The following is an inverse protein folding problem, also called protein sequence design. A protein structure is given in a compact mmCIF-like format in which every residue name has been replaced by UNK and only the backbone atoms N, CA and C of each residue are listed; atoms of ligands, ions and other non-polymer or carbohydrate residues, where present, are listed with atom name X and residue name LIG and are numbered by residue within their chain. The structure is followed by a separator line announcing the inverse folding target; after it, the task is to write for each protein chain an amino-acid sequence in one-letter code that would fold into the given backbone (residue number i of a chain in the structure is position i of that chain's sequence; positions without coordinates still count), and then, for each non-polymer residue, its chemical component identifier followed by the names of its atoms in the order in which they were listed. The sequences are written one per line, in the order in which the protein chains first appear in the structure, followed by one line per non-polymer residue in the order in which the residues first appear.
data_IF_009063440909
#
_entry.id   IF_009063440909
#
_cell.length_a   1.000
_cell.length_b   1.000
_cell.length_c   1.000
_cell.angle_alpha   90.00
_cell.angle_beta   90.00
_cell.angle_gamma   90.00
#
_symmetry.space_group_name_H-M   'P 1'
#
loop_
_entity.id
_entity.type
_entity.pdbx_description
1 polymer ?
#
# COMPACT_ATOMS: atom_id res chain seq x y z
N UNK A 1 -9.43 -25.59 5.12
CA UNK A 1 -9.30 -25.07 4.12
C UNK A 1 -9.44 -25.68 2.63
N UNK A 2 -9.76 -24.69 1.99
CA UNK A 2 -10.05 -24.93 0.28
C UNK A 2 -8.77 -25.42 -0.66
N UNK A 3 -8.27 -26.14 -1.16
CA UNK A 3 -7.10 -26.27 -2.06
C UNK A 3 -7.23 -24.73 -2.43
N UNK A 4 -8.23 -23.76 -3.63
CA UNK A 4 -8.25 -22.98 -3.83
C UNK A 4 -8.10 -21.85 -3.08
N UNK A 5 -8.22 -21.99 -1.87
CA UNK A 5 -7.62 -20.95 -0.59
C UNK A 5 -6.18 -21.36 -0.25
N UNK A 6 -5.82 -22.76 -0.66
CA UNK A 6 -4.66 -22.22 -0.06
C UNK A 6 -3.43 -22.16 -1.18
N UNK A 7 -3.74 -22.30 -2.65
CA UNK A 7 -3.12 -21.53 -3.00
C UNK A 7 -3.00 -20.09 -3.22
N UNK A 8 -4.05 -19.08 -3.02
CA UNK A 8 -4.05 -17.97 -3.22
C UNK A 8 -3.30 -17.38 -1.88
N UNK A 9 -3.64 -17.66 -0.76
CA UNK A 9 -2.88 -17.92 0.16
C UNK A 9 -1.47 -17.92 0.22
N UNK A 10 -1.11 -18.96 0.25
CA UNK A 10 0.30 -19.19 -0.41
C UNK A 10 0.70 -18.05 -1.63
N UNK A 11 0.18 -17.58 -2.64
CA UNK A 11 0.84 -16.82 -3.51
C UNK A 11 1.02 -15.36 -2.87
N UNK A 12 0.20 -14.94 -2.31
CA UNK A 12 0.33 -13.78 -1.32
C UNK A 12 1.33 -13.65 0.05
N UNK A 13 1.43 -14.48 0.59
CA UNK A 13 1.98 -15.07 1.53
C UNK A 13 3.77 -15.02 0.90
N UNK A 14 4.05 -15.75 -0.60
CA UNK A 14 5.35 -15.62 -0.98
C UNK A 14 5.26 -14.56 -1.29
N UNK A 15 4.48 -13.31 -2.00
CA UNK A 15 4.62 -12.19 -2.06
C UNK A 15 5.33 -11.49 -1.03
N UNK A 16 4.73 -11.26 0.03
CA UNK A 16 5.73 -10.67 1.54
C UNK A 16 7.04 -11.33 1.84
N UNK A 17 7.06 -12.66 1.56
CA UNK A 17 8.32 -13.23 1.85
C UNK A 17 9.46 -12.81 0.86
N UNK A 18 8.96 -12.67 -0.40
CA UNK A 18 9.80 -12.06 -1.58
C UNK A 18 10.61 -10.73 -1.53
N UNK A 19 9.24 -9.87 -1.00
CA UNK A 19 9.51 -8.51 -1.16
C UNK A 19 10.16 -7.61 0.11
N UNK A 20 9.81 -9.03 1.33
CA UNK A 20 10.43 -8.03 2.56
C UNK A 20 11.63 -8.80 3.59
N UNK A 21 11.99 -10.11 2.37
CA UNK A 21 12.94 -10.33 3.12
C UNK A 21 14.04 -10.75 2.61
N UNK A 22 14.97 -9.67 2.35
CA UNK A 22 16.05 -8.94 1.51
C UNK A 22 17.25 -10.45 1.33
N UNK A 23 17.00 -11.24 1.38
CA UNK A 23 18.28 -12.75 0.87
C UNK A 23 18.17 -12.81 -0.20
N UNK A 24 18.01 -12.43 -1.64
CA UNK A 24 18.58 -12.46 -2.86
C UNK A 24 17.39 -11.10 -3.57
N UNK A 25 18.94 -10.43 -3.96
CA UNK A 25 17.94 -9.47 -4.87
C UNK A 25 18.35 -10.18 -5.85
N UNK A 26 17.40 -9.87 -7.00
CA UNK A 26 16.88 -10.01 -8.18
C UNK A 26 17.57 -9.78 -8.99
N UNK A 27 17.99 -7.79 -8.45
CA UNK A 27 18.35 -6.94 -9.39
C UNK A 27 19.53 -6.62 -8.39
N UNK A 28 20.67 -5.97 -9.31
CA UNK A 28 21.90 -5.71 -8.85
C UNK A 28 21.83 -4.09 -7.94
N UNK A 29 20.94 -2.92 -8.32
CA UNK A 29 21.10 -2.22 -8.55
C UNK A 29 20.29 -1.36 -7.23
N UNK A 30 19.07 -1.87 -7.00
CA UNK A 30 18.31 -1.73 -6.13
C UNK A 30 17.11 -2.52 -5.22
N UNK A 31 16.52 -2.04 -3.61
CA UNK A 31 15.59 -2.76 -3.40
C UNK A 31 13.96 -2.45 -4.10
N UNK A 32 14.04 -0.80 -4.09
CA UNK A 32 12.80 -0.62 -4.85
C UNK A 32 12.53 -1.37 -6.45
N UNK A 33 13.46 -1.52 -7.32
CA UNK A 33 13.44 -2.60 -8.52
C UNK A 33 13.11 -3.73 -8.49
N UNK A 34 13.91 -4.15 -7.36
CA UNK A 34 13.36 -5.78 -7.18
C UNK A 34 12.15 -5.89 -6.30
N UNK A 35 11.57 -4.96 -5.59
CA UNK A 35 10.35 -4.91 -5.14
C UNK A 35 9.01 -4.88 -6.16
N UNK A 36 9.74 -4.07 -7.50
CA UNK A 36 8.31 -3.57 -8.51
C UNK A 36 8.52 -4.77 -8.83
N UNK A 37 9.61 -5.38 -9.51
CA UNK A 37 9.92 -6.98 -10.72
C UNK A 37 8.88 -7.76 -9.74
N UNK A 38 8.76 -8.30 -8.48
CA UNK A 38 7.61 -8.88 -7.32
C UNK A 38 6.68 -8.50 -7.68
N UNK A 39 6.38 -7.35 -7.61
CA UNK A 39 4.72 -6.77 -7.99
C UNK A 39 4.40 -7.12 -9.01
N UNK A 40 5.21 -6.81 -10.49
CA UNK A 40 4.70 -7.12 -11.46
C UNK A 40 4.07 -8.64 -11.91
N UNK A 41 5.25 -9.03 -11.63
CA UNK A 41 4.89 -10.80 -11.57
C UNK A 41 3.58 -11.27 -10.59
N UNK A 42 3.62 -10.82 -9.64
CA UNK A 42 2.51 -11.14 -8.67
C UNK A 42 1.12 -10.57 -9.35
N UNK A 43 1.25 -9.51 -9.58
CA UNK A 43 -0.22 -9.04 -10.42
C UNK A 43 -0.16 -9.70 -11.76
N UNK A 44 0.51 -9.79 -12.17
CA UNK A 44 0.13 -10.93 -13.61
C UNK A 44 -0.29 -12.02 -13.37
N UNK A 45 0.15 -13.02 -12.75
CA UNK A 45 0.27 -13.87 -11.81
C UNK A 45 -1.44 -14.15 -11.01
N UNK A 46 -1.92 -12.96 -10.28
CA UNK A 46 -2.89 -12.55 -9.98
C UNK A 46 -4.31 -12.42 -11.21
N UNK A 47 -4.07 -11.60 -12.13
CA UNK A 47 -4.66 -11.56 -12.99
C UNK A 47 -5.16 -12.73 -14.20
N UNK A 48 -4.01 -13.64 -14.10
CA UNK A 48 -4.12 -14.68 -14.99
C UNK A 48 -4.94 -15.48 -14.18
N UNK A 49 -4.85 -15.90 -12.80
CA UNK A 49 -5.81 -16.70 -12.25
C UNK A 49 -7.47 -16.18 -12.12
N UNK A 50 -7.57 -14.74 -12.48
CA UNK A 50 -9.02 -14.16 -12.33
C UNK A 50 -9.59 -14.22 -13.94
N UNK A 51 -8.07 -14.20 -14.88
CA UNK A 51 -8.54 -14.56 -16.50
C UNK A 51 -8.87 -15.84 -16.37
N UNK A 52 -8.25 -17.19 -15.89
CA UNK A 52 -8.33 -18.21 -16.29
C UNK A 52 -9.96 -19.34 -15.61
N UNK A 53 -10.07 -18.29 -14.03
CA UNK A 53 -11.72 -19.03 -13.55
C UNK A 53 -12.66 -17.74 -14.71
N UNK A 54 -12.96 -16.86 -15.00
CA UNK A 54 -13.47 -15.98 -15.86
C UNK A 54 -13.94 -17.24 -17.12
N UNK A 55 -12.60 -17.34 -17.95
CA UNK A 55 -12.66 -18.36 -19.18
C UNK A 55 -13.04 -19.54 -18.83
N UNK A 56 -13.20 -20.76 -17.50
CA UNK A 56 -13.31 -21.86 -17.02
C UNK A 56 -14.56 -22.32 -16.51
N UNK A 57 -15.84 -20.93 -16.48
CA UNK A 57 -17.31 -20.81 -15.76
C UNK A 57 -17.60 -21.62 -17.18
N UNK A 58 -18.33 -22.87 -16.68
CA UNK A 58 -19.15 -23.53 -17.49
C UNK A 58 -20.62 -22.70 -18.01
N UNK A 59 -20.94 -22.00 -16.81
CA UNK A 59 -22.11 -21.11 -16.76
C UNK A 59 -21.63 -19.77 -17.03
N UNK A 60 -22.34 -19.57 -17.97
CA UNK A 60 -22.25 -17.78 -18.83
C UNK A 60 -22.23 -16.97 -17.50
N UNK A 61 -22.22 -17.39 -15.91
CA UNK A 61 -22.36 -16.35 -14.93
C UNK A 61 -21.02 -16.21 -14.50
N UNK A 62 -20.79 -14.92 -14.77
CA UNK A 62 -19.29 -14.24 -13.64
C UNK A 62 -20.01 -13.60 -12.52
N UNK A 63 -19.73 -14.46 -11.34
CA UNK A 63 -19.88 -13.77 -10.26
C UNK A 63 -18.78 -12.76 -9.61
N UNK A 64 -19.28 -11.26 -10.06
CA UNK A 64 -18.27 -10.45 -9.22
C UNK A 64 -19.03 -10.31 -7.89
N UNK A 65 -17.42 -10.88 -6.57
CA UNK A 65 -17.92 -10.62 -5.49
C UNK A 65 -17.98 -9.47 -4.86
N UNK A 66 -18.14 -8.06 -5.90
CA UNK A 66 -18.12 -6.70 -5.46
C UNK A 66 -19.60 -6.31 -5.54
N UNK A 67 -19.99 -5.07 -4.89
CA UNK A 67 -21.62 -5.05 -5.31
C UNK A 67 -21.63 -4.02 -6.82
N UNK A 68 -22.35 -4.16 -7.45
CA UNK A 68 -22.58 -3.60 -8.70
C UNK A 68 -22.56 -1.97 -8.38
N UNK A 69 -22.77 -1.63 -7.76
CA UNK A 69 -22.95 -0.06 -7.78
C UNK A 69 -20.95 0.18 -7.63
N UNK A 70 -20.13 -0.50 -6.84
CA UNK A 70 -18.55 -0.56 -6.24
C UNK A 70 -18.19 -0.96 -7.94
N UNK A 71 -18.47 -2.18 -8.11
CA UNK A 71 -17.66 -2.20 -9.68
C UNK A 71 -18.01 -1.07 -11.22
N UNK A 72 -19.08 -0.09 -11.13
CA UNK A 72 -19.35 0.34 -11.53
C UNK A 72 -18.42 1.77 -11.28
N UNK A 73 -18.45 1.91 -10.01
CA UNK A 73 -17.44 3.21 -9.84
C UNK A 73 -15.89 2.79 -10.08
N UNK A 74 -15.61 1.96 -9.90
CA UNK A 74 -14.08 1.08 -10.36
C UNK A 74 -14.03 1.28 -12.10
N UNK A 75 -14.92 1.10 -12.74
CA UNK A 75 -14.38 1.03 -14.39
C UNK A 75 -14.61 2.75 -14.89
N UNK A 76 -15.71 3.68 -14.42
CA UNK A 76 -15.95 4.85 -14.33
C UNK A 76 -14.21 5.49 -13.91
N UNK A 77 -13.55 4.91 -12.32
CA UNK A 77 -12.50 5.56 -12.30
C UNK A 77 -11.07 4.96 -13.13
N UNK A 78 -11.27 4.11 -13.69
CA UNK A 78 -10.04 3.08 -14.83
C UNK A 78 -10.63 3.68 -16.18
N UNK A 79 -11.86 3.94 -16.60
CA UNK A 79 -12.20 5.05 -17.88
C UNK A 79 -11.58 6.37 -17.59
N UNK A 80 -11.67 7.10 -16.71
CA UNK A 80 -11.23 8.63 -16.32
C UNK A 80 -9.46 8.23 -16.40
N UNK A 81 -8.92 7.08 -15.65
CA UNK A 81 -7.23 7.41 -15.92
C UNK A 81 -7.04 7.11 -17.46
N UNK A 82 -7.59 5.90 -18.19
CA UNK A 82 -7.58 6.23 -19.67
C UNK A 82 -7.56 7.54 -20.42
N UNK A 83 -8.80 8.10 -19.97
CA UNK A 83 -9.30 9.66 -20.65
C UNK A 83 -7.46 10.62 -20.16
N UNK A 84 -7.62 10.27 -19.40
CA UNK A 84 -6.69 11.34 -18.49
C UNK A 84 -5.02 10.87 -19.54
N UNK A 85 -4.78 9.66 -19.30
CA UNK A 85 -3.99 9.08 -20.33
C UNK A 85 -3.83 9.56 -21.84
N UNK A 86 -4.77 9.80 -22.09
CA UNK A 86 -4.79 10.13 -23.80
C UNK A 86 -4.77 11.75 -23.75
N UNK A 87 -4.93 12.40 -22.82
CA UNK A 87 -4.23 13.42 -22.88
C UNK A 87 -3.31 14.09 -21.88
N UNK A 88 -2.91 13.23 -21.81
CA UNK A 88 -1.02 13.54 -21.17
C UNK A 88 -0.11 13.93 -21.97
N UNK A 89 0.64 14.71 -21.29
CA UNK A 89 2.35 14.89 -22.49
C UNK A 89 3.03 13.70 -22.66
N UNK A 90 2.60 12.59 -21.69
CA UNK A 90 3.68 11.40 -21.57
C UNK A 90 2.46 10.26 -21.79
N UNK A 91 1.98 10.11 -22.75
CA UNK A 91 0.78 9.44 -22.73
C UNK A 91 1.00 7.70 -22.75
N UNK A 92 2.12 7.53 -23.15
CA UNK A 92 2.69 5.85 -22.89
C UNK A 92 2.89 5.61 -21.92
N UNK A 93 3.57 6.27 -20.46
CA UNK A 93 3.51 6.54 -19.35
C UNK A 93 2.53 6.22 -18.54
N UNK A 94 1.56 7.12 -19.06
CA UNK A 94 0.23 7.14 -18.03
C UNK A 94 -0.29 5.97 -18.08
N UNK A 95 -0.68 5.41 -19.88
CA UNK A 95 -0.90 4.61 -20.19
C UNK A 95 -0.29 3.67 -18.78
N UNK A 96 0.79 3.21 -18.88
CA UNK A 96 1.38 2.09 -17.75
C UNK A 96 0.77 1.95 -16.60
N UNK A 97 0.55 3.38 -16.01
CA UNK A 97 -0.05 3.46 -14.41
C UNK A 97 -1.35 3.35 -14.31
N UNK A 98 -2.14 3.40 -15.79
CA UNK A 98 -3.55 3.33 -15.47
C UNK A 98 -4.16 1.59 -15.39
N UNK A 99 -2.80 0.94 -16.40
CA UNK A 99 -3.25 -0.34 -16.92
C UNK A 99 -2.56 -1.02 -15.24
N UNK A 100 -1.40 -0.75 -14.48
CA UNK A 100 -0.93 -1.22 -13.39
C UNK A 100 -2.00 -0.99 -12.16
N UNK A 101 -2.84 0.79 -11.82
CA UNK A 101 -3.83 0.38 -11.08
C UNK A 101 -4.94 -0.55 -11.56
N UNK A 102 -4.90 -0.98 -12.72
CA UNK A 102 -6.30 -1.70 -12.97
C UNK A 102 -5.97 -3.34 -12.82
N UNK A 103 -4.80 -3.53 -12.67
CA UNK A 103 -3.97 -4.82 -12.47
C UNK A 103 -4.11 -5.04 -10.68
N UNK A 104 -3.58 -3.70 -10.12
CA UNK A 104 -3.78 -3.95 -8.59
C UNK A 104 -5.62 -4.21 -7.77
N UNK A 105 -6.58 -3.49 -8.63
CA UNK A 105 -7.71 -3.68 -8.54
C UNK A 105 -8.40 -4.87 -9.12
N UNK A 106 -8.06 -5.88 -10.07
CA UNK A 106 -8.00 -7.09 -10.34
C UNK A 106 -7.43 -7.96 -9.32
N UNK A 107 -6.21 -7.84 -8.37
CA UNK A 107 -5.74 -8.36 -7.78
C UNK A 107 -6.43 -7.85 -5.67
N UNK A 108 -7.20 -7.19 -5.64
CA UNK A 108 -7.81 -6.69 -4.94
C UNK A 108 -9.23 -7.64 -5.01
N UNK A 109 -9.45 -7.78 -5.64
CA UNK A 109 -10.79 -8.56 -6.97
C UNK A 109 -10.63 -9.90 -6.41
N UNK A 110 -9.74 -10.48 -6.63
CA UNK A 110 -9.20 -11.54 -6.70
C UNK A 110 -8.72 -12.05 -4.96
N UNK A 111 -8.29 -11.25 -4.16
CA UNK A 111 -8.26 -11.47 -2.82
C UNK A 111 -9.90 -10.83 -2.15
N UNK A 112 -10.46 -10.56 -2.63
CA UNK A 112 -11.64 -10.73 -1.81
C UNK A 112 -12.29 -12.15 -2.07
N UNK A 113 -12.22 -12.56 -2.99
CA UNK A 113 -12.85 -14.16 -2.65
C UNK A 113 -12.16 -14.88 -1.67
N UNK A 114 -11.37 -14.65 -0.99
CA UNK A 114 -10.73 -15.34 0.24
C UNK A 114 -11.60 -14.75 1.67
N UNK A 115 -12.05 -15.57 2.14
CA UNK A 115 -12.98 -15.13 3.32
C UNK A 115 -13.18 -16.46 4.69
N UNK A 116 -12.48 -17.34 4.03
CA UNK A 116 -12.23 -18.23 5.26
C UNK A 116 -10.96 -17.74 6.55
N UNK A 117 -11.42 -17.48 7.74
CA UNK A 117 -10.16 -17.24 8.78
C UNK A 117 -9.15 -18.00 8.44
N UNK A 118 -8.67 -19.14 7.78
CA UNK A 118 -7.64 -19.69 8.18
C UNK A 118 -6.85 -18.87 7.03
N UNK A 119 -7.15 -18.83 5.88
CA UNK A 119 -6.18 -18.82 4.66
C UNK A 119 -6.12 -17.14 5.27
N UNK A 120 -6.62 -16.33 5.65
CA UNK A 120 -6.89 -14.67 6.43
C UNK A 120 -5.37 -14.65 7.05
N UNK A 121 -5.71 -14.94 8.32
CA UNK A 121 -4.58 -15.52 8.88
C UNK A 121 -3.11 -16.25 9.00
N UNK A 122 -3.30 -16.84 7.57
CA UNK A 122 -1.83 -17.38 7.39
C UNK A 122 -0.92 -16.57 6.70
N UNK A 123 -1.61 -15.43 5.87
CA UNK A 123 -1.66 -14.43 4.88
C UNK A 123 -0.90 -13.54 6.16
N UNK A 124 -1.83 -12.78 6.97
CA UNK A 124 -1.10 -12.18 8.38
C UNK A 124 0.18 -12.46 8.99
N UNK A 125 0.17 -13.91 9.24
CA UNK A 125 1.48 -14.50 10.00
C UNK A 125 2.57 -14.62 9.12
N UNK A 126 2.53 -14.47 7.49
CA UNK A 126 3.59 -14.78 6.77
C UNK A 126 4.07 -12.94 6.52
N UNK A 127 3.35 -12.13 6.40
CA UNK A 127 3.51 -10.56 6.90
C UNK A 127 4.38 -10.37 7.71
N UNK A 128 3.85 -10.64 9.08
CA UNK A 128 4.46 -10.47 10.51
C UNK A 128 5.50 -10.76 10.49
N UNK A 129 5.71 -12.27 10.05
CA UNK A 129 7.28 -13.00 9.69
C UNK A 129 7.76 -12.17 8.99
N UNK A 130 7.83 -11.93 7.96
CA UNK A 130 8.40 -11.17 6.90
C UNK A 130 8.90 -9.97 7.78
N UNK A 131 7.95 -8.97 8.18
CA UNK A 131 8.35 -7.97 8.40
C UNK A 131 8.79 -7.97 10.00
N UNK A 132 8.63 -8.73 10.65
CA UNK A 132 9.22 -8.97 11.57
C UNK A 132 11.18 -9.33 11.71
N UNK A 133 11.41 -9.88 10.72
CA UNK A 133 12.61 -10.46 10.08
C UNK A 133 13.23 -8.93 9.62
N UNK A 134 13.06 -7.98 9.10
CA UNK A 134 13.38 -7.00 9.00
C UNK A 134 13.37 -6.02 9.97
N UNK A 135 12.61 -6.29 10.84
CA UNK A 135 12.64 -5.18 11.94
C UNK A 135 13.72 -5.98 13.24
N UNK A 136 14.15 -7.24 13.43
CA UNK A 136 15.58 -7.50 13.36
C UNK A 136 16.43 -6.99 13.38
N UNK A 137 16.53 -7.11 11.51
CA UNK A 137 18.16 -6.58 11.08
C UNK A 137 18.19 -4.70 11.27
N UNK A 138 16.69 -4.31 11.15
CA UNK A 138 17.01 -3.13 11.84
C UNK A 138 17.50 -2.96 13.11
N UNK A 139 17.45 -3.98 13.85
CA UNK A 139 17.94 -3.80 15.43
C UNK A 139 19.32 -3.89 15.78
N UNK A 140 19.60 -5.53 14.71
CA UNK A 140 21.01 -5.25 14.74
C UNK A 140 21.98 -4.32 13.97
N UNK A 141 21.45 -3.56 12.69
CA UNK A 141 22.02 -2.53 12.67
C UNK A 141 22.50 -1.58 13.71
N UNK A 142 21.36 -1.11 14.46
CA UNK A 142 21.32 -0.57 15.90
C UNK A 142 22.29 -0.58 16.72
N UNK A 143 22.05 -2.33 16.77
CA UNK A 143 23.42 -2.68 18.00
C UNK A 143 24.79 -2.47 17.37
N UNK A 144 25.07 -2.25 16.32
CA UNK A 144 26.47 -2.27 15.41
C UNK A 144 26.71 -0.96 15.56
N UNK A 145 25.97 0.00 14.97
CA UNK A 145 26.09 1.63 14.78
C UNK A 145 26.82 1.88 16.50
N UNK A 146 26.02 1.26 17.62
CA UNK A 146 26.05 1.79 18.75
C UNK A 146 27.29 1.15 18.97
N UNK A 147 27.83 -0.04 19.08
CA UNK A 147 29.09 -0.84 19.63
C UNK A 147 30.20 0.41 18.57
N UNK A 148 29.71 0.78 17.36
CA UNK A 148 31.04 1.51 17.07
C UNK A 148 30.92 2.70 17.36
N UNK A 149 30.38 3.22 18.47
CA UNK A 149 30.20 4.72 18.71
C UNK A 149 29.78 5.95 17.87
N UNK A 150 28.94 5.28 16.84
CA UNK A 150 28.34 6.13 15.22
C UNK A 150 27.32 6.68 15.80
N UNK A 151 26.84 8.08 15.35
CA UNK A 151 25.50 8.75 15.70
C UNK A 151 24.84 7.66 14.47
N UNK A 152 23.68 7.48 15.32
CA UNK A 152 22.11 6.53 14.64
C UNK A 152 21.77 7.50 13.56
N UNK A 153 22.15 6.90 12.32
CA UNK A 153 21.77 7.09 10.80
C UNK A 153 20.79 6.50 10.73
N UNK A 154 19.08 7.07 10.15
CA UNK A 154 18.19 6.07 9.94
C UNK A 154 18.50 5.58 8.55
N UNK A 155 19.10 6.32 7.31
CA UNK A 155 19.61 5.79 6.23
C UNK A 155 20.28 4.43 6.43
N UNK A 156 21.22 3.89 7.32
CA UNK A 156 22.17 2.65 7.31
C UNK A 156 21.03 1.70 8.17
N UNK A 157 20.21 2.40 9.10
CA UNK A 157 19.68 1.32 10.48
C UNK A 157 18.62 0.47 9.16
N UNK A 158 17.47 1.10 8.15
CA UNK A 158 16.79 0.53 7.69
C UNK A 158 17.22 -0.11 6.23
N UNK A 159 17.58 -1.35 6.28
CA UNK A 159 17.81 -2.15 4.82
C UNK A 159 16.46 -2.70 4.44
N UNK A 160 16.70 -2.84 3.30
CA UNK A 160 15.49 -3.51 2.27
C UNK A 160 14.86 -2.67 1.79
N UNK A 161 14.92 -1.53 1.88
CA UNK A 161 14.48 0.06 1.07
C UNK A 161 15.15 1.27 1.30
N UNK A 162 14.78 1.18 -0.29
CA UNK A 162 16.16 2.59 -0.11
C UNK A 162 15.99 4.07 0.36
N UNK A 163 15.04 4.54 0.91
CA UNK A 163 14.38 5.02 1.73
C UNK A 163 13.53 4.71 3.00
N UNK A 164 13.90 4.83 3.94
CA UNK A 164 13.29 4.81 5.60
C UNK A 164 11.97 4.81 5.35
N UNK A 165 11.06 5.90 4.65
CA UNK A 165 9.55 6.26 4.54
C UNK A 165 8.76 5.43 3.76
N UNK A 166 9.54 4.38 2.83
CA UNK A 166 9.06 2.98 2.39
C UNK A 166 8.53 1.74 3.24
N UNK A 167 10.12 1.65 4.32
CA UNK A 167 9.48 0.94 5.90
C UNK A 167 8.51 1.13 6.48
N UNK A 168 8.61 2.53 6.56
CA UNK A 168 7.44 3.03 7.82
C UNK A 168 5.53 2.95 7.13
N UNK A 169 6.00 2.64 5.40
CA UNK A 169 4.86 2.56 4.64
C UNK A 169 4.30 1.12 4.94
N UNK A 170 5.04 -0.09 5.07
CA UNK A 170 4.93 -1.24 5.30
C UNK A 170 4.42 -1.41 6.85
N UNK A 171 4.91 -0.68 7.61
CA UNK A 171 4.95 -0.56 9.02
C UNK A 171 3.30 -0.53 9.85
N UNK A 172 3.52 0.11 9.28
CA UNK A 172 1.79 0.91 10.02
C UNK A 172 0.81 0.26 9.68
N UNK A 173 0.78 -0.75 8.57
CA UNK A 173 -0.47 -1.88 8.28
C UNK A 173 -0.04 -3.04 8.79
N UNK A 174 0.86 -3.14 9.65
CA UNK A 174 1.25 -4.10 10.60
C UNK A 174 0.91 -3.88 12.26
N UNK A 175 0.99 -2.62 12.78
CA UNK A 175 0.87 -2.09 14.00
C UNK A 175 -1.03 -2.24 14.30
N UNK A 176 -1.62 -2.43 13.85
CA UNK A 176 -3.05 -3.14 14.47
C UNK A 176 -2.94 -4.39 14.38
N UNK A 177 -2.13 -5.34 13.62
CA UNK A 177 -2.17 -6.42 13.93
C UNK A 177 -1.51 -6.88 15.15
N UNK A 178 -0.49 -6.16 15.23
CA UNK A 178 0.30 -6.28 16.25
C UNK A 178 -1.06 -5.73 17.63
N UNK A 179 -0.78 -4.90 17.77
CA UNK A 179 -1.91 -4.58 18.98
C UNK A 179 -3.15 -5.90 18.95
N UNK A 180 -3.75 -6.42 17.79
CA UNK A 180 -4.69 -7.31 17.77
C UNK A 180 -4.02 -8.71 18.75
N UNK A 181 -2.49 -9.03 18.27
CA UNK A 181 -2.13 -10.10 18.89
C UNK A 181 -1.91 -10.30 20.22
N UNK A 182 -1.91 -8.68 20.67
CA UNK A 182 -1.69 -8.77 22.37
C UNK A 182 -3.05 -9.46 23.25
N UNK A 183 -3.92 -9.88 22.75
CA UNK A 183 -4.95 -10.29 23.10
C UNK A 183 -4.45 -11.62 23.78
N UNK A 184 -3.39 -12.73 22.84
CA UNK A 184 -3.33 -13.88 23.42
C UNK A 184 -1.97 -14.16 24.45
N UNK A 185 -2.76 -14.41 25.36
CA UNK A 185 -1.74 -14.67 26.36
C UNK A 185 -0.09 -15.47 26.43
N UNK A 186 -0.50 -16.07 25.27
CA UNK A 186 0.84 -17.34 25.35
C UNK A 186 1.84 -16.60 24.53
N UNK A 187 1.55 -15.77 23.51
CA UNK A 187 2.69 -14.83 22.60
C UNK A 187 2.37 -13.62 22.94
N UNK A 188 2.33 -12.96 24.25
CA UNK A 188 1.82 -11.76 24.88
C UNK A 188 3.01 -10.15 24.51
N UNK A 189 4.13 -11.22 25.44
CA UNK A 189 5.22 -10.76 26.07
C UNK A 189 6.42 -11.01 24.15
N UNK A 190 6.18 -11.48 23.83
CA UNK A 190 6.98 -11.57 22.48
C UNK A 190 6.78 -10.52 21.26
N UNK A 191 5.14 -10.77 21.16
CA UNK A 191 4.11 -9.29 20.73
C UNK A 191 4.48 -7.91 21.59
N UNK A 192 4.45 -7.82 22.71
CA UNK A 192 4.87 -6.73 23.51
C UNK A 192 6.28 -5.91 22.83
N UNK A 193 7.14 -6.70 22.95
CA UNK A 193 8.70 -6.42 22.50
C UNK A 193 8.78 -5.87 20.81
N UNK A 194 8.23 -7.20 20.01
CA UNK A 194 7.95 -6.85 18.59
C UNK A 194 7.06 -5.67 18.05
N UNK A 195 6.24 -5.16 18.91
CA UNK A 195 5.34 -3.63 19.14
C UNK A 195 6.36 -2.87 19.09
N UNK A 196 7.02 -2.97 20.17
CA UNK A 196 7.40 -1.75 20.49
C UNK A 196 9.20 -1.08 20.23
N UNK A 197 9.64 -2.63 19.41
CA UNK A 197 10.85 -2.33 18.45
C UNK A 197 10.15 -1.62 17.22
N UNK A 198 9.15 -1.75 16.38
CA UNK A 198 8.34 -1.21 15.61
C UNK A 198 8.04 0.37 15.58
N UNK A 199 7.55 0.38 17.20
CA UNK A 199 7.19 1.68 17.90
C UNK A 199 8.95 2.80 17.99
N UNK A 200 9.28 2.39 18.43
CA UNK A 200 10.89 2.44 18.66
C UNK A 200 11.53 3.04 17.53
N UNK A 201 11.47 2.59 16.36
CA UNK A 201 11.60 2.26 14.75
C UNK A 201 11.00 3.39 14.46
N UNK A 202 9.75 3.79 14.42
CA UNK A 202 9.01 4.72 14.15
C UNK A 202 9.95 6.08 14.58
N UNK A 203 10.02 6.43 15.86
CA UNK A 203 10.91 7.77 16.54
C UNK A 203 12.55 8.05 15.78
N UNK A 204 13.06 6.77 15.85
CA UNK A 204 14.39 6.64 15.41
C UNK A 204 14.00 7.00 13.43
N UNK A 205 13.36 6.91 13.10
CA UNK A 205 13.12 7.64 11.35
C UNK A 205 12.13 8.55 11.43
N UNK A 206 11.96 9.12 12.53
CA UNK A 206 11.36 10.68 12.82
C UNK A 206 10.05 10.24 11.81
N UNK A 207 9.17 9.54 11.61
CA UNK A 207 8.40 9.45 10.78
C UNK A 207 6.51 9.21 11.53
N UNK A 208 6.72 11.09 11.25
CA UNK A 208 5.46 11.64 11.71
C UNK A 208 4.11 11.25 11.61
N UNK A 209 4.21 11.04 10.05
CA UNK A 209 3.46 10.62 9.21
C UNK A 209 2.59 9.04 9.72
N UNK A 210 3.37 8.24 10.31
CA UNK A 210 3.33 6.86 10.93
C UNK A 210 2.66 6.96 12.41
N UNK A 211 3.42 7.91 13.34
CA UNK A 211 3.00 8.20 14.65
C UNK A 211 1.71 8.63 14.83
N UNK A 212 1.18 10.00 13.86
CA UNK A 212 -0.39 10.45 13.54
C UNK A 212 -0.57 9.24 13.07
N UNK A 213 -0.52 8.31 12.16
CA UNK A 213 -1.66 7.38 11.76
C UNK A 213 -1.59 6.33 12.63
N UNK A 214 -0.94 5.94 13.53
CA UNK A 214 -0.81 4.84 15.00
C UNK A 214 -2.10 5.72 15.94
N UNK A 215 -1.89 6.61 16.56
CA UNK A 215 -2.55 8.20 17.16
C UNK A 215 -4.11 7.92 16.33
N UNK A 216 -4.51 8.01 15.30
CA UNK A 216 -5.54 8.15 15.31
C UNK A 216 -6.30 6.82 14.78
N UNK A 217 -5.80 5.99 14.29
CA UNK A 217 -5.75 4.01 14.56
C UNK A 217 -6.05 4.37 15.95
N UNK A 218 -5.55 4.88 16.86
CA UNK A 218 -5.52 4.70 18.81
C UNK A 218 -7.06 4.73 18.62
N UNK A 219 -7.48 5.87 18.46
CA UNK A 219 -8.33 6.96 18.98
C UNK A 219 -9.72 6.17 18.38
N UNK A 220 -9.65 6.37 17.10
CA UNK A 220 -10.81 5.57 16.39
C UNK A 220 -10.94 4.17 16.38
N UNK A 221 -10.10 3.02 17.53
CA UNK A 221 -10.55 1.77 17.86
C UNK A 221 -11.32 1.69 19.22
N UNK A 222 -10.46 2.87 20.02
CA UNK A 222 -11.25 3.31 21.51
C UNK A 222 -13.14 4.02 21.20
N UNK A 223 -13.07 4.79 20.05
CA UNK A 223 -14.39 5.50 19.54
C UNK A 223 -15.51 4.51 19.52
N UNK A 224 -14.94 3.49 18.43
CA UNK A 224 -16.04 2.10 18.11
C UNK A 224 -16.26 1.39 19.31
N UNK A 225 -15.56 1.56 20.39
CA UNK A 225 -15.69 0.68 22.09
C UNK A 225 -15.79 -0.76 21.04
N UNK A 226 -14.64 -1.14 20.56
CA UNK A 226 -14.36 -2.26 19.99
C UNK A 226 -14.03 -3.71 21.36
N UNK A 227 -14.18 -4.85 21.06
CA UNK A 227 -13.01 -5.52 22.25
C UNK A 227 -11.31 -5.37 22.41
N UNK A 228 -10.71 -5.00 21.51
CA UNK A 228 -10.26 -4.26 21.34
C UNK A 228 -9.34 -3.00 22.87
N UNK A 229 -10.20 -2.58 23.44
CA UNK A 229 -10.19 -1.32 24.22
C UNK A 229 -8.29 -1.66 24.91
N UNK A 230 -8.34 -2.86 25.67
CA UNK A 230 -7.32 -3.00 25.96
C UNK A 230 -5.88 -3.30 25.71
N UNK A 231 -6.26 -3.93 24.20
CA UNK A 231 -4.84 -3.80 23.53
C UNK A 231 -4.14 -3.11 23.06
N UNK A 232 -5.12 -2.01 22.95
CA UNK A 232 -5.03 -0.58 21.99
C UNK A 232 -4.33 0.26 23.39
N UNK A 233 -4.88 -0.03 24.96
CA UNK A 233 -4.23 1.29 25.77
C UNK A 233 -2.93 0.65 26.48
N UNK A 234 -2.48 -0.51 25.97
CA UNK A 234 -1.36 -1.59 26.23
C UNK A 234 -0.09 -1.13 25.21
N UNK A 235 -0.57 -0.74 23.48
CA UNK A 235 -0.03 -0.45 22.26
C UNK A 235 0.01 1.02 23.12
N UNK A 236 -0.75 2.07 23.81
CA UNK A 236 -0.46 3.19 23.82
C UNK A 236 0.92 3.16 24.90
N UNK A 237 0.97 2.54 25.92
CA UNK A 237 1.70 2.34 26.79
C UNK A 237 2.90 1.97 26.01
N UNK A 238 3.41 0.94 25.60
CA UNK A 238 4.13 0.66 24.80
C UNK A 238 4.87 2.05 23.86
N UNK A 239 4.04 2.56 22.95
CA UNK A 239 4.24 4.05 22.73
C UNK A 239 4.93 4.76 22.92
N UNK A 240 4.54 4.88 24.63
CA UNK A 240 5.20 6.23 25.72
C UNK A 240 6.65 5.26 25.83
N UNK A 241 6.92 3.92 26.00
CA UNK A 241 7.56 3.78 26.46
C UNK A 241 9.14 3.88 25.52
N UNK A 242 8.39 3.40 23.82
CA UNK A 242 9.22 3.71 23.21
C UNK A 242 10.08 5.25 22.35
N UNK A 243 9.13 6.40 23.02
CA UNK A 243 9.39 7.41 23.18
C UNK A 243 10.21 8.04 24.05
N UNK A 244 10.39 7.41 25.31
CA UNK A 244 11.21 7.44 26.27
C UNK A 244 12.60 6.94 26.32
N UNK A 245 12.32 5.40 25.66
CA UNK A 245 13.88 5.13 25.36
C UNK A 245 14.34 5.13 24.03
N UNK A 246 13.77 6.21 23.16
CA UNK A 246 14.29 6.85 21.85
C UNK A 246 15.43 8.30 22.54
N UNK A 247 14.05 8.85 23.24
CA UNK A 247 15.42 9.77 24.07
C UNK A 247 16.51 9.70 24.59
N UNK A 248 16.81 8.51 25.49
CA UNK A 248 17.87 7.85 26.14
C UNK A 248 18.68 7.39 24.99
N UNK A 249 18.32 6.77 24.25
CA UNK A 249 19.03 6.42 22.78
C UNK A 249 19.96 8.13 22.94
N UNK A 250 18.97 9.05 21.97
CA UNK A 250 19.79 9.52 21.23
C UNK A 250 20.19 10.99 21.85
N UNK A 251 20.10 10.74 23.33
CA UNK A 251 20.72 12.11 24.44
C UNK A 251 22.28 11.10 24.85
N UNK A 252 22.46 9.64 24.58
CA UNK A 252 23.77 8.78 24.74
C UNK A 252 24.64 8.64 23.59
N UNK A 253 24.04 9.09 22.58
CA UNK A 253 24.58 9.01 21.36
C UNK A 253 24.86 10.70 20.68
N UNK A 254 25.04 11.32 21.57
CA UNK A 254 25.52 13.25 21.46
C UNK A 254 24.84 13.79 20.33
N UNK A 255 23.60 12.64 20.07
CA UNK A 255 22.48 13.56 18.60
C UNK A 255 21.49 14.77 19.22
N UNK A 256 22.03 15.57 18.35
CA UNK A 256 20.53 16.43 18.57
C UNK A 256 19.35 16.23 17.65
N UNK A 257 18.77 14.70 17.53
CA UNK A 257 17.57 15.16 16.84
C UNK A 257 16.63 15.72 17.26
N UNK A 258 16.17 16.25 16.30
CA UNK A 258 14.86 17.23 16.74
C UNK A 258 13.40 16.30 16.33
N UNK A 259 12.86 15.73 17.51
CA UNK A 259 11.28 14.42 17.23
C UNK A 259 10.72 15.38 16.59
N UNK A 260 10.36 16.74 16.44
CA UNK A 260 9.56 17.54 16.31
C UNK A 260 10.16 19.10 15.55
N UNK A 261 10.48 18.13 14.03
CA UNK A 261 10.66 19.28 13.29
C UNK A 261 9.73 20.40 13.00
N UNK A 262 9.71 21.41 12.88
CA UNK A 262 8.81 22.64 13.06
C UNK A 262 8.28 22.54 11.38
N UNK A 263 9.47 22.33 10.59
CA UNK A 263 8.91 22.21 9.29
C UNK A 263 8.29 21.65 8.30
N UNK A 264 7.28 21.47 7.76
CA UNK A 264 6.53 20.50 6.66
C UNK A 264 7.09 19.78 5.64
N UNK A 265 8.62 20.03 6.06
CA UNK A 265 9.49 19.43 4.29
C UNK A 265 8.92 19.97 3.13
N UNK A 266 8.65 21.38 3.33
CA UNK A 266 8.03 21.58 1.85
C UNK A 266 6.92 20.87 1.08
N UNK A 267 6.15 20.57 2.09
CA UNK A 267 4.63 19.86 1.27
C UNK A 267 3.94 20.93 1.25
N UNK A 268 3.67 21.76 2.06
CA UNK A 268 2.57 22.33 2.18
C UNK A 268 2.44 22.91 0.55
N UNK A 269 3.93 23.82 0.43
CA UNK A 269 3.89 24.83 -0.72
C UNK A 269 4.00 23.72 -1.91
N UNK A 270 4.30 22.69 -1.51
CA UNK A 270 4.24 21.50 -3.25
C UNK A 270 2.88 21.46 -3.18
N UNK A 271 1.80 20.90 -2.20
CA UNK A 271 0.53 21.11 -2.16
C UNK A 271 -0.20 22.52 -2.86
N UNK A 272 0.21 23.58 -2.39
CA UNK A 272 -0.64 25.01 -2.69
C UNK A 272 -0.23 24.80 -4.30
N UNK A 273 1.14 24.75 -4.42
CA UNK A 273 1.39 24.86 -6.02
C UNK A 273 0.95 23.87 -6.79
N UNK A 274 0.83 22.67 -6.40
CA UNK A 274 0.19 21.78 -7.19
C UNK A 274 -1.62 22.45 -7.23
N UNK A 275 -1.98 22.86 -6.44
CA UNK A 275 -3.80 22.85 -6.39
C UNK A 275 -3.58 24.64 -7.18
N UNK A 276 -3.28 25.54 -7.36
CA UNK A 276 -3.12 27.05 -8.13
C UNK A 276 -2.82 26.45 -9.47
N UNK A 277 -1.66 25.62 -9.54
CA UNK A 277 -1.32 25.42 -11.04
C UNK A 277 -2.64 24.89 -11.87
N UNK A 278 -3.50 23.84 -11.28
CA UNK A 278 -4.57 22.94 -11.86
C UNK A 278 -5.35 23.87 -12.56
N UNK A 279 -5.13 24.02 -13.80
CA UNK A 279 -6.19 24.60 -15.29
C UNK A 279 -7.85 23.15 -14.82
N UNK A 280 -8.54 24.23 -14.77
CA UNK A 280 -10.15 23.95 -15.22
C UNK A 280 -9.99 22.64 -16.06
N UNK A 281 -9.63 22.10 -17.16
CA UNK A 281 -9.79 20.90 -17.91
C UNK A 281 -9.22 20.23 -17.24
N UNK A 282 -7.53 20.28 -16.80
CA UNK A 282 -7.01 19.23 -15.88
C UNK A 282 -7.46 18.77 -14.19
N UNK A 283 -8.37 19.70 -13.90
CA UNK A 283 -9.07 19.54 -12.58
C UNK A 283 -10.01 18.53 -13.24
N UNK A 284 -10.78 18.60 -14.01
CA UNK A 284 -12.03 17.21 -14.51
C UNK A 284 -11.07 16.14 -15.03
N UNK A 285 -9.81 16.21 -15.95
CA UNK A 285 -9.50 15.12 -16.76
C UNK A 285 -8.51 14.23 -16.07
N UNK A 286 -7.34 15.26 -15.42
CA UNK A 286 -6.11 15.15 -14.89
C UNK A 286 -5.14 15.50 -15.98
N UNK A 287 -3.49 15.53 -15.38
CA UNK A 287 -2.53 15.66 -16.52
C UNK A 287 -2.46 14.43 -17.16
N UNK A 288 -2.36 13.44 -16.13
CA UNK A 288 -2.45 12.11 -16.68
C UNK A 288 -1.50 11.30 -15.52
N UNK A 289 -1.88 9.55 -15.37
CA UNK A 289 -1.57 8.61 -13.99
C UNK A 289 -0.17 8.65 -13.98
N UNK A 290 0.68 9.16 -13.16
CA UNK A 290 1.96 8.57 -12.80
C UNK A 290 2.81 9.90 -13.62
N UNK A 291 1.90 11.23 -14.24
CA UNK A 291 3.05 12.47 -14.48
C UNK A 291 3.05 13.68 -13.60
N UNK A 292 2.81 13.41 -12.34
CA UNK A 292 2.56 14.06 -11.44
C UNK A 292 3.93 15.31 -11.71
N UNK A 293 5.14 14.63 -11.36
CA UNK A 293 6.52 15.28 -11.83
C UNK A 293 6.65 16.52 -12.80
N UNK A 294 5.94 15.46 -13.66
CA UNK A 294 6.16 16.65 -15.33
C UNK A 294 4.75 17.81 -15.02
N UNK A 295 3.83 17.56 -14.42
CA UNK A 295 2.93 18.74 -14.43
C UNK A 295 2.85 19.92 -13.85
N UNK A 296 4.50 20.10 -12.81
CA UNK A 296 5.07 21.06 -11.99
C UNK A 296 6.16 21.70 -12.59
N UNK A 297 6.43 21.01 -13.81
CA UNK A 297 7.93 21.89 -14.39
C UNK A 297 9.35 21.56 -14.07
N UNK A 298 10.43 22.47 -14.23
CA UNK A 298 11.40 21.69 -14.01
C UNK A 298 11.81 21.97 -11.93
N UNK A 299 11.19 22.95 -11.79
CA UNK A 299 11.53 23.68 -10.64
C UNK A 299 10.96 22.19 -8.88
N UNK A 300 10.49 21.29 -9.38
CA UNK A 300 9.77 20.41 -8.36
C UNK A 300 10.68 19.15 -8.25
N UNK A 301 11.28 18.89 -7.04
CA UNK A 301 12.36 17.67 -6.91
C UNK A 301 11.14 16.66 -6.35
N UNK A 302 10.14 16.63 -6.79
CA UNK A 302 9.53 15.36 -6.10
C UNK A 302 8.79 14.38 -6.76
N UNK A 303 8.86 13.22 -6.85
CA UNK A 303 8.14 12.47 -7.86
C UNK A 303 6.13 12.15 -8.15
N UNK A 304 6.29 12.61 -6.72
CA UNK A 304 4.72 12.65 -5.77
C UNK A 304 4.46 13.65 -5.02
N UNK A 305 2.83 13.89 -4.63
CA UNK A 305 2.77 14.87 -3.38
C UNK A 305 3.26 14.48 -2.19
N UNK A 306 3.25 13.21 -2.47
CA UNK A 306 3.04 12.25 -0.87
C UNK A 306 1.44 12.45 -0.07
N UNK A 307 0.64 13.12 -0.80
CA UNK A 307 -0.87 13.16 -0.20
C UNK A 307 -1.66 11.99 -1.62
N UNK A 308 -2.65 11.54 -1.36
CA UNK A 308 -3.10 10.28 -2.24
C UNK A 308 -4.38 11.45 -2.84
N UNK A 309 -4.66 12.12 -2.05
CA UNK A 309 -5.77 13.20 -2.82
C UNK A 309 -5.50 13.93 -3.43
N UNK A 310 -4.76 14.81 -3.26
CA UNK A 310 -4.16 15.93 -4.24
C UNK A 310 -3.39 15.10 -5.81
N UNK A 311 -2.66 13.69 -5.23
CA UNK A 311 -2.20 12.83 -6.19
C UNK A 311 -3.21 12.38 -7.51
N UNK A 312 -4.41 11.93 -7.01
CA UNK A 312 -4.98 11.23 -7.80
C UNK A 312 -6.03 12.10 -8.37
N UNK A 313 -6.47 13.79 -7.51
CA UNK A 313 -6.92 14.88 -8.12
C UNK A 313 -5.93 15.74 -9.25
N UNK A 314 -4.77 15.58 -9.24
CA UNK A 314 -4.23 16.17 -10.13
C UNK A 314 -3.92 15.41 -11.59
N UNK A 315 -3.68 14.02 -11.33
CA UNK A 315 -3.28 12.76 -12.11
C UNK A 315 -4.32 12.30 -12.87
N UNK A 316 -5.35 12.03 -11.96
CA UNK A 316 -6.61 11.20 -12.63
C UNK A 316 -8.56 12.02 -12.43
N UNK A 317 -7.96 13.03 -12.01
CA UNK A 317 -9.01 14.41 -12.40
C UNK A 317 -9.98 14.18 -11.09
N UNK A 318 -10.90 14.96 -11.01
CA UNK A 318 -12.07 15.00 -9.97
C UNK A 318 -12.95 13.71 -10.26
N UNK A 319 -13.66 13.34 -11.44
CA UNK A 319 -14.29 12.08 -11.63
C UNK A 319 -13.79 11.26 -11.09
N UNK A 320 -12.61 10.54 -10.90
CA UNK A 320 -11.76 9.80 -11.15
C UNK A 320 -11.61 9.70 -9.17
N UNK A 321 -11.33 11.40 -8.65
CA UNK A 321 -11.33 11.39 -7.35
C UNK A 321 -12.55 11.21 -6.62
N UNK A 322 -13.56 11.11 -7.01
CA UNK A 322 -14.96 11.30 -6.32
C UNK A 322 -15.28 9.80 -6.46
N UNK A 323 -15.06 8.95 -7.83
CA UNK A 323 -15.14 7.65 -7.68
C UNK A 323 -14.53 7.12 -6.74
N UNK A 324 -13.07 7.06 -6.44
CA UNK A 324 -12.48 6.13 -5.32
C UNK A 324 -12.55 6.69 -3.76
N UNK A 325 -13.02 7.85 -3.92
CA UNK A 325 -13.28 8.43 -1.92
C UNK A 325 -14.94 7.63 -1.97
N UNK A 326 -16.05 7.36 -2.61
CA UNK A 326 -16.64 7.06 -2.84
C UNK A 326 -16.74 5.52 -2.33
N UNK A 327 -16.00 5.01 -3.00
CA UNK A 327 -15.69 3.63 -2.60
C UNK A 327 -14.90 3.15 -1.28
N UNK A 328 -13.87 4.01 -1.12
CA UNK A 328 -13.14 3.88 0.57
C UNK A 328 -14.49 4.24 1.27
N UNK A 329 -15.18 5.21 1.19
CA UNK A 329 -16.30 5.77 2.35
C UNK A 329 -17.35 4.52 2.26
N UNK A 330 -17.66 3.83 1.18
CA UNK A 330 -18.83 2.78 1.26
C UNK A 330 -18.19 1.52 1.78
N UNK A 331 -16.74 1.29 1.88
CA UNK A 331 -15.69 0.13 2.42
C UNK A 331 -15.63 0.54 4.14
N UNK A 332 -15.93 1.87 4.76
CA UNK A 332 -15.82 2.10 5.83
C UNK A 332 -17.20 1.92 6.66
N UNK A 333 -17.76 2.35 5.78
CA UNK A 333 -19.60 2.44 6.50
C UNK A 333 -19.75 1.02 6.40
N UNK A 334 -19.53 0.02 5.34
CA UNK A 334 -19.80 -1.35 5.63
C UNK A 334 -19.15 -1.86 6.79
N UNK A 335 -17.70 -1.83 6.10
CA UNK A 335 -16.95 -2.25 7.65
C UNK A 335 -17.42 -1.89 9.22
N UNK A 336 -17.62 -0.72 9.47
CA UNK A 336 -18.27 -0.16 10.65
C UNK A 336 -19.34 -0.43 11.55
N UNK A 337 -20.23 -1.12 10.19
CA UNK A 337 -21.85 -1.76 10.11
C UNK A 337 -21.71 -3.23 10.82
N UNK A 338 -20.59 -3.69 10.19
CA UNK A 338 -20.21 -5.15 10.25
C UNK A 338 -19.64 -5.54 11.88
N UNK A 339 -18.86 -4.54 11.79
CA UNK A 339 -18.19 -4.38 13.27
C UNK A 339 -19.03 -4.21 14.58
N UNK A 340 -20.22 -2.97 14.51
CA UNK A 340 -20.94 -2.74 15.40
C UNK A 340 -21.97 -4.33 15.38
N UNK A 341 -22.19 -4.59 14.47
CA UNK A 341 -22.96 -6.09 14.79
C UNK A 341 -22.53 -7.21 14.79
N UNK A 342 -21.01 -7.56 14.84
CA UNK A 342 -20.25 -8.43 15.06
C UNK A 342 -19.31 -8.30 16.14
N UNK A 343 -19.36 -7.18 17.58
CA UNK A 343 -18.10 -6.93 17.86
C UNK A 343 -16.91 -7.85 18.54
N UNK A 344 -17.46 -9.27 18.09
CA UNK A 344 -16.05 -10.95 18.50
C UNK A 344 -15.07 -10.73 17.29
N UNK A 345 -15.77 -10.16 16.30
CA UNK A 345 -15.07 -10.61 14.88
C UNK A 345 -13.49 -9.56 14.96
N UNK A 346 -12.82 -10.33 15.36
CA UNK A 346 -11.48 -9.56 15.75
C UNK A 346 -10.60 -9.87 14.65
N UNK A 347 -11.10 -10.00 13.69
CA UNK A 347 -9.86 -10.61 12.20
C UNK A 347 -10.63 -9.53 11.57
N UNK A 348 -11.87 -9.46 11.50
CA UNK A 348 -12.61 -8.39 10.17
C UNK A 348 -11.90 -6.79 10.93
N UNK A 349 -11.92 -6.79 12.50
CA UNK A 349 -11.26 -5.65 13.14
C UNK A 349 -10.29 -4.84 12.75
N UNK A 350 -9.11 -6.09 12.39
CA UNK A 350 -7.96 -5.79 12.53
C UNK A 350 -7.65 -5.63 10.66
N UNK A 351 -8.54 -6.17 9.90
CA UNK A 351 -7.94 -5.47 8.56
C UNK A 351 -8.35 -4.70 8.54
N UNK A 352 -9.63 -4.08 9.32
CA UNK A 352 -10.02 -3.11 9.18
C UNK A 352 -9.12 -1.70 9.75
N UNK A 353 -8.90 -1.73 10.93
CA UNK A 353 -7.75 -0.77 10.95
C UNK A 353 -6.42 -0.96 9.70
N UNK A 354 -5.91 -1.89 9.60
CA UNK A 354 -5.07 -1.82 8.96
C UNK A 354 -5.41 -1.43 7.47
N UNK A 355 -6.34 -1.28 7.28
CA UNK A 355 -6.39 -0.56 6.05
C UNK A 355 -6.78 0.63 6.08
N UNK A 356 -7.49 1.54 7.00
CA UNK A 356 -7.95 2.65 7.73
C UNK A 356 -6.79 3.04 7.88
N UNK A 357 -5.39 2.54 8.70
CA UNK A 357 -4.47 3.37 8.86
C UNK A 357 -3.56 3.86 7.89
N UNK A 358 -3.22 2.66 6.64
CA UNK A 358 -3.23 2.52 5.53
C UNK A 358 -3.25 4.41 4.65
N UNK A 359 -5.14 3.94 4.60
CA UNK A 359 -5.57 4.93 4.22
C UNK A 359 -4.73 6.50 4.50
N UNK A 360 -5.20 6.38 5.96
CA UNK A 360 -4.50 7.48 6.55
C UNK A 360 -3.50 8.24 6.18
N UNK A 361 -2.35 7.18 6.36
CA UNK A 361 -1.13 7.17 6.17
C UNK A 361 -0.43 7.38 4.61
N UNK A 362 -1.44 7.25 3.57
CA UNK A 362 -1.67 7.65 2.61
C UNK A 362 -1.76 9.59 2.10
N UNK A 363 -2.17 9.58 3.14
CA UNK A 363 -2.37 11.53 3.23
C UNK A 363 -0.99 12.39 3.38
N UNK A 364 -0.16 11.73 3.70
CA UNK A 364 1.16 12.05 4.53
C UNK A 364 2.59 11.39 3.52
N UNK A 365 1.89 10.49 2.74
CA UNK A 365 3.48 9.18 2.56
C UNK A 365 2.39 8.66 1.13
N UNK A 366 3.91 8.43 0.07
CA UNK A 366 3.24 7.42 -1.08
C UNK A 366 2.96 6.37 -0.98
N UNK A 367 2.37 5.75 0.19
CA UNK A 367 1.45 4.39 0.08
C UNK A 367 0.91 3.71 -0.44
N UNK A 368 0.41 4.38 -1.69
CA UNK A 368 -0.51 4.47 -3.08
C UNK A 368 0.55 4.32 -4.57
N UNK A 369 2.07 4.65 -4.38
CA UNK A 369 3.00 4.92 -5.00
C UNK A 369 4.00 3.79 -5.05
N UNK A 370 4.70 3.37 -4.01
CA UNK A 370 5.83 2.13 -3.88
C UNK A 370 4.80 1.05 -3.78
N UNK A 371 5.83 -0.23 -4.70
CA UNK A 371 5.39 -1.51 -4.92
C UNK A 371 5.17 -2.04 -3.85
N UNK A 372 5.83 -2.32 -2.23
CA UNK A 372 5.00 -3.12 -1.10
C UNK A 372 3.76 -2.77 -0.29
N UNK A 373 4.11 -1.06 -0.27
CA UNK A 373 2.86 -0.59 0.59
C UNK A 373 1.42 -0.51 -0.90
N UNK A 374 2.10 -0.28 -1.86
CA UNK A 374 0.63 -0.45 -2.61
C UNK A 374 -0.23 -1.20 -2.99
N UNK A 375 0.66 -2.60 -2.45
CA UNK A 375 0.03 -3.63 -3.18
C UNK A 375 -0.90 -4.40 -1.45
N UNK A 376 0.11 -3.84 -0.78
CA UNK A 376 -0.37 -4.60 0.79
C UNK A 376 -1.68 -3.48 1.15
N UNK A 377 -1.95 -2.38 0.45
CA UNK A 377 -3.05 -1.40 0.31
C UNK A 377 -4.23 -2.15 0.05
N UNK A 378 -3.73 -2.66 -1.07
CA UNK A 378 -5.14 -3.29 -2.38
C UNK A 378 -5.56 -5.08 -1.38
N UNK A 379 -4.21 -5.58 -1.24
CA UNK A 379 -4.35 -6.76 -0.61
C UNK A 379 -5.28 -6.72 1.17
N UNK A 380 -5.12 -5.38 1.74
CA UNK A 380 -5.88 -5.13 3.08
C UNK A 380 -7.36 -5.48 2.51
N UNK A 381 -7.45 -3.98 2.08
CA UNK A 381 -8.93 -3.82 1.05
C UNK A 381 -9.75 -5.14 0.63
N UNK A 382 -9.07 -6.20 -0.05
CA UNK A 382 -9.79 -7.20 -0.91
C UNK A 382 -10.06 -8.07 0.43
N UNK A 383 -9.22 -8.54 0.82
CA UNK A 383 -9.36 -9.73 2.61
C UNK A 383 -10.67 -8.64 2.87
N UNK A 384 -10.96 -7.35 3.21
CA UNK A 384 -11.79 -6.42 3.92
C UNK A 384 -13.22 -6.72 3.62
N UNK A 385 -12.83 -6.85 2.34
CA UNK A 385 -14.15 -6.54 1.22
C UNK A 385 -14.91 -7.54 1.27
N UNK A 386 -13.95 -8.88 1.31
CA UNK A 386 -14.19 -10.70 1.37
C UNK A 386 -15.08 -11.11 2.71
N UNK A 387 -14.52 -10.23 3.76
CA UNK A 387 -15.42 -10.01 4.95
C UNK A 387 -16.43 -9.53 5.15
N UNK A 388 -16.82 -8.13 4.91
CA UNK A 388 -18.12 -7.32 4.98
C UNK A 388 -18.71 -7.00 3.94
N UNK A 389 -18.32 -8.00 2.29
CA UNK A 389 -19.87 -7.86 1.22
C UNK A 389 -20.50 -8.76 1.37
N UNK A 390 -21.53 -9.13 1.96
CA UNK A 390 -22.22 -10.46 1.99
C UNK A 390 -22.97 -10.56 0.81
N UNK A 391 -23.62 -9.27 0.29
CA UNK A 391 -24.33 -9.79 -1.67
C UNK A 391 -23.06 -10.00 -2.19
N UNK A 392 -22.85 -11.07 -2.81
CA UNK A 392 -22.29 -11.79 -3.79
C UNK A 392 -23.07 -11.16 -4.67
N UNK A 393 -22.79 -10.03 -5.62
CA UNK A 393 -22.81 -9.51 -7.15
C UNK A 393 -23.69 -10.29 -8.21
N UNK A 394 -24.58 -9.84 -8.73
CA UNK A 394 -26.12 -10.21 -10.00
C UNK A 394 -24.08 -11.52 -10.69
N UNK A 395 -25.14 -12.61 -11.14
CA UNK A 395 -24.34 -13.21 -12.14
C UNK A 395 -24.57 -12.42 -13.73
N UNK A 396 -23.99 -11.76 -14.03
CA UNK A 396 -24.00 -11.25 -15.59
C UNK A 396 -23.56 -12.72 -16.41
N UNK A 397 -24.70 -12.88 -17.57
CA UNK A 397 -24.78 -13.84 -18.26
C UNK A 397 -23.85 -13.32 -19.63
N UNK A 398 -22.39 -13.76 -20.20
CA UNK A 398 -21.53 -13.31 -21.16
C UNK A 398 -21.64 -14.28 -22.21
N UNK A 399 -21.95 -14.22 -23.12
CA UNK A 399 -21.95 -15.56 -24.24
C UNK A 399 -20.36 -15.48 -24.47
N UNK A 400 -20.28 -16.73 -25.20
CA UNK A 400 -18.88 -16.97 -25.65
C UNK A 400 -17.66 -16.26 -26.05
N UNK A 401 -18.03 -15.50 -27.31
CA UNK A 401 -17.95 -14.60 -28.20
C UNK A 401 -16.77 -13.86 -27.07
N UNK A 402 -17.91 -12.94 -26.74
CA UNK A 402 -17.69 -11.61 -26.00
C UNK A 402 -16.91 -12.34 -24.61
N UNK A 403 -16.01 -13.10 -24.13
CA UNK A 403 -15.86 -14.30 -23.10
C UNK A 403 -14.49 -13.98 -24.41
N UNK A 404 -14.22 -14.40 -25.49
CA UNK A 404 -13.12 -14.76 -25.98
C UNK A 404 -12.63 -12.90 -26.21
N UNK A 405 -13.59 -12.07 -26.61
CA UNK A 405 -12.85 -10.68 -27.00
C UNK A 405 -12.19 -10.20 -25.85
N UNK A 406 -13.30 -10.47 -24.61
CA UNK A 406 -12.58 -9.91 -23.30
C UNK A 406 -10.99 -10.74 -23.17
N UNK A 407 -11.26 -11.85 -23.10
CA UNK A 407 -9.68 -12.65 -23.10
C UNK A 407 -8.54 -12.06 -23.79
N UNK A 408 -9.03 -11.90 -25.37
CA UNK A 408 -8.32 -11.29 -26.20
C UNK A 408 -7.51 -9.92 -25.77
N UNK A 409 -8.28 -8.90 -25.28
CA UNK A 409 -8.06 -7.62 -25.17
C UNK A 409 -7.12 -7.60 -23.96
N UNK A 410 -7.59 -8.42 -22.58
CA UNK A 410 -6.72 -8.46 -21.29
C UNK A 410 -5.46 -9.17 -21.80
N UNK A 411 -5.15 -10.20 -22.92
CA UNK A 411 -3.74 -10.32 -23.12
C UNK A 411 -3.10 -9.15 -23.65
N UNK A 412 -3.63 -8.62 -24.39
CA UNK A 412 -3.08 -7.36 -25.12
C UNK A 412 -2.93 -6.36 -24.43
N UNK A 413 -3.34 -6.24 -23.67
CA UNK A 413 -3.26 -4.96 -22.40
C UNK A 413 -1.84 -5.55 -21.45
N UNK A 414 -1.61 -6.87 -20.65
CA UNK A 414 -0.53 -7.27 -20.71
C UNK A 414 0.50 -7.31 -21.31
N UNK A 415 0.71 -7.23 -22.62
CA UNK A 415 1.94 -7.28 -23.50
C UNK A 415 1.89 -5.80 -23.36
N UNK A 416 0.93 -4.89 -23.59
CA UNK A 416 1.19 -3.55 -23.17
C UNK A 416 1.90 -3.13 -22.16
N UNK A 417 1.48 -3.54 -21.28
CA UNK A 417 1.89 -3.50 -19.86
C UNK A 417 3.52 -3.69 -19.52
N UNK A 418 3.76 -4.99 -20.24
CA UNK A 418 5.22 -5.26 -19.76
C UNK A 418 6.31 -4.94 -21.24
N UNK A 419 5.70 -4.19 -22.38
CA UNK A 419 6.41 -3.98 -23.02
C UNK A 419 6.82 -2.51 -22.74
N UNK A 420 5.80 -1.83 -22.14
CA UNK A 420 6.24 -0.33 -21.73
C UNK A 420 7.38 -0.59 -20.41
N UNK A 421 6.53 -1.27 -19.44
CA UNK A 421 7.26 -1.37 -18.34
C UNK A 421 8.95 -1.86 -18.37
N UNK A 422 9.23 -3.03 -19.22
CA UNK A 422 10.49 -2.52 -19.59
C UNK A 422 11.39 -1.86 -20.78
N UNK A 423 10.54 -1.44 -21.46
CA UNK A 423 11.49 -0.18 -22.30
C UNK A 423 11.88 0.52 -21.65
N UNK A 424 11.03 1.52 -20.57
CA UNK A 424 11.14 2.57 -19.52
C UNK A 424 12.86 1.88 -18.73
N UNK A 425 12.25 0.16 -18.10
CA UNK A 425 13.21 0.21 -17.27
C UNK A 425 14.76 0.39 -17.85
N UNK A 426 14.84 -0.02 -19.63
CA UNK A 426 15.77 -0.21 -20.12
C UNK A 426 16.42 1.08 -20.87
N UNK A 427 15.38 2.53 -21.04
CA UNK A 427 16.04 3.59 -21.04
C UNK A 427 16.13 4.50 -19.90
N UNK A 428 16.03 3.82 -18.43
CA UNK A 428 16.70 4.03 -17.17
C UNK A 428 18.05 5.25 -17.63
N UNK A 429 18.42 6.58 -17.82
CA UNK A 429 19.58 6.68 -17.08
C UNK A 429 20.15 7.10 -16.22
N UNK A 430 20.83 6.13 -15.45
CA UNK A 430 21.71 5.23 -14.41
C UNK A 430 22.39 6.79 -13.72
N UNK A 431 23.02 7.15 -14.51
CA UNK A 431 24.29 7.77 -14.63
C UNK A 431 23.28 9.70 -13.89
N UNK A 432 22.19 10.04 -14.10
CA UNK A 432 21.32 11.14 -13.92
C UNK A 432 20.71 10.98 -12.24
N UNK A 433 20.89 9.96 -11.61
CA UNK A 433 21.04 9.77 -10.12
C UNK A 433 19.25 9.88 -9.60
N UNK A 434 18.84 9.99 -8.75
CA UNK A 434 17.61 10.42 -7.97
C UNK A 434 17.16 11.80 -7.41
N UNK A 435 17.73 12.20 -8.50
CA UNK A 435 16.64 13.98 -8.91
C UNK A 435 15.22 13.76 -8.29
N UNK A 436 14.57 13.09 -8.36
CA UNK A 436 13.16 13.10 -8.90
C UNK A 436 12.72 12.50 -7.74
N UNK A 437 13.21 11.46 -6.96
CA UNK A 437 13.04 10.25 -6.23
C UNK A 437 12.27 9.03 -7.20
N UNK A 438 11.98 8.02 -6.51
CA UNK A 438 11.08 6.38 -6.58
C UNK A 438 9.97 7.05 -7.60
N UNK A 439 9.54 6.38 -8.71
CA UNK A 439 8.07 6.52 -9.09
C UNK A 439 7.64 4.81 -9.35
N UNK A 440 7.21 4.43 -10.32
CA UNK A 440 7.32 3.17 -10.91
C UNK A 440 8.66 2.78 -10.59
N UNK A 441 9.50 2.44 -11.22
CA UNK A 441 11.11 2.62 -10.79
C UNK A 441 11.94 3.34 -9.90
N UNK A 442 13.34 2.87 -9.39
CA UNK A 442 13.85 3.58 -8.82
C UNK A 442 14.21 4.84 -8.75
N UNK A 443 14.97 5.44 -10.12
CA UNK A 443 14.99 6.66 -10.58
C UNK A 443 13.80 7.12 -11.26
N UNK A 444 13.80 8.42 -11.36
CA UNK A 444 12.48 8.93 -11.27
C UNK A 444 12.57 9.35 -12.63
N UNK A 445 11.82 9.29 -13.30
CA UNK A 445 12.00 9.33 -14.95
C UNK A 445 12.07 10.61 -15.65
N UNK A 446 12.86 11.46 -16.06
CA UNK A 446 12.58 11.98 -17.17
C UNK A 446 13.09 11.93 -18.70
N UNK A 447 12.19 11.81 -19.68
CA UNK A 447 12.37 11.39 -20.88
C UNK A 447 13.01 12.31 -21.63
#
# INVERSE_FOLDING_TARGET
MNIVNIIKSSLISLFFLCTLIPLIPITSYDYHNHQRIIQIAFLLITSLLVLTAFLGNKKPTFKLSLNNKSSVLYLIFIFSGCLSALMSMEQSFSLLYTLHMSLLILTMYYVSTINDKRSILFIVYALLIAHTSLTLICLLNIIFILSEQQPLNPYIIYSGFINIRFFNQVQVFILPFLVLLLKFKSIQRVVFIVLFLNLLLIFIGQARGALLSFLAFSIFALALKTTLKKQVLIGLVCLALSCITFYVLDSLNKGGTEILRTSSSGRIDLWFNTLSNLSLKHLFIGNGPGVFEMSLGSSAPFSHPHNSVIEILNEWGLIALICILTVVFTTFRKAITHLKQHKKDIITGSLFYSFAIGITYSLFSGVHVMPVSQTLLFIMWGLLLGRVDKKRGQSLTINKYLKALIAILFIFAWYLYLQKAISIYNNIDQDKGYIYGPRFWSVGQRF
#
